data_IF_105524537623
#
_entry.id   IF_105524537623
#
_cell.length_a   1.000
_cell.length_b   1.000
_cell.length_c   1.000
_cell.angle_alpha   90.00
_cell.angle_beta   90.00
_cell.angle_gamma   90.00
#
_symmetry.space_group_name_H-M   'P 1'
#
loop_
_entity.id
_entity.type
_entity.pdbx_description
1 polymer ?
#
# COMPACT_ATOMS: atom_id res chain seq x y z
N UNK A 1 -4.39 14.54 -10.93
CA UNK A 1 -5.02 13.06 -10.33
C UNK A 1 -5.88 12.47 -9.47
N UNK A 2 -7.14 13.33 -9.36
CA UNK A 2 -7.55 13.74 -8.56
C UNK A 2 -8.60 12.06 -8.39
N UNK A 3 -9.04 11.28 -9.66
CA UNK A 3 -9.99 10.70 -10.08
C UNK A 3 -9.25 9.21 -8.85
N UNK A 4 -7.99 9.15 -9.82
CA UNK A 4 -7.26 7.76 -9.58
C UNK A 4 -6.95 7.71 -7.83
N UNK A 5 -6.73 8.66 -7.50
CA UNK A 5 -6.15 8.67 -6.18
C UNK A 5 -7.68 8.20 -4.96
N UNK A 6 -8.63 8.85 -5.50
CA UNK A 6 -10.06 8.41 -4.70
C UNK A 6 -10.49 7.10 -4.70
N UNK A 7 -9.86 6.04 -6.38
CA UNK A 7 -10.59 5.09 -6.36
C UNK A 7 -9.54 4.15 -5.77
N UNK A 8 -8.00 4.52 -5.57
CA UNK A 8 -7.21 3.88 -4.38
C UNK A 8 -7.37 3.68 -3.26
N UNK A 9 -7.60 5.24 -2.99
CA UNK A 9 -8.26 5.59 -1.67
C UNK A 9 -9.67 4.46 -0.77
N UNK A 10 -10.39 4.67 -2.02
CA UNK A 10 -11.66 4.33 -1.28
C UNK A 10 -11.35 2.49 -1.63
N UNK A 11 -11.21 1.85 -2.21
CA UNK A 11 -10.15 0.40 -2.24
C UNK A 11 -9.67 -0.03 -1.27
N UNK A 12 -8.67 0.95 -0.46
CA UNK A 12 -7.44 0.94 0.52
C UNK A 12 -8.78 1.15 1.67
N UNK A 13 -9.82 1.93 1.96
CA UNK A 13 -10.73 1.70 2.44
C UNK A 13 -11.63 0.85 3.26
N UNK A 14 -12.16 0.14 1.73
CA UNK A 14 -12.77 -1.30 1.82
C UNK A 14 -12.24 -2.18 2.40
N UNK A 15 -10.79 -2.14 1.84
CA UNK A 15 -9.69 -3.29 2.59
C UNK A 15 -9.44 -3.36 3.89
N UNK A 16 -9.45 -2.02 4.53
CA UNK A 16 -9.35 -1.56 5.91
C UNK A 16 -10.61 -2.26 6.85
N UNK A 17 -12.33 -1.54 6.35
CA UNK A 17 -13.35 -2.09 7.14
C UNK A 17 -13.12 -3.58 6.90
N UNK A 18 -12.83 -4.09 5.59
CA UNK A 18 -13.20 -5.75 5.46
C UNK A 18 -12.12 -6.63 6.78
N UNK A 19 -10.96 -5.81 6.97
CA UNK A 19 -9.77 -6.30 7.23
C UNK A 19 -10.31 -6.15 9.32
N UNK A 20 -10.59 -5.14 9.74
CA UNK A 20 -11.04 -4.80 11.02
C UNK A 20 -12.27 -5.54 11.46
N UNK A 21 -13.10 -5.73 10.20
CA UNK A 21 -14.65 -6.32 10.54
C UNK A 21 -14.16 -7.99 10.67
N UNK A 22 -13.36 -8.33 10.35
CA UNK A 22 -12.73 -9.39 10.08
C UNK A 22 -12.32 -9.84 11.69
N UNK A 23 -11.33 -9.07 12.10
CA UNK A 23 -10.80 -9.19 12.79
C UNK A 23 -11.61 -9.43 14.37
N UNK A 24 -12.45 -8.69 13.85
CA UNK A 24 -13.40 -8.35 15.24
C UNK A 24 -14.66 -9.27 15.20
N UNK A 25 -14.78 -10.21 13.93
CA UNK A 25 -16.18 -11.14 14.01
C UNK A 25 -14.86 -12.43 14.65
N UNK A 26 -13.71 -12.92 13.63
CA UNK A 26 -13.14 -13.77 14.44
C UNK A 26 -12.11 -14.32 14.62
N UNK A 27 -11.85 -13.04 15.30
CA UNK A 27 -10.63 -12.81 16.18
C UNK A 27 -9.09 -12.94 15.69
N UNK A 28 -7.79 -12.80 16.30
CA UNK A 28 -6.71 -13.16 15.80
C UNK A 28 -6.28 -14.37 15.24
N UNK A 29 -5.59 -15.05 14.28
CA UNK A 29 -5.19 -16.31 14.16
C UNK A 29 -3.98 -16.67 15.56
N UNK A 30 -4.53 -17.83 15.56
CA UNK A 30 -3.61 -18.26 17.10
C UNK A 30 -2.35 -18.83 16.58
N UNK A 31 -1.65 -18.85 15.23
CA UNK A 31 -0.21 -19.40 15.03
C UNK A 31 0.09 -18.49 14.00
N UNK A 32 1.02 -17.62 14.67
CA UNK A 32 1.95 -16.88 13.66
C UNK A 32 3.06 -16.84 13.46
N UNK A 33 3.38 -17.68 12.03
CA UNK A 33 4.67 -17.76 11.82
C UNK A 33 5.82 -16.59 11.55
N UNK A 34 6.37 -16.13 12.85
CA UNK A 34 7.29 -15.32 12.69
C UNK A 34 8.30 -15.65 11.91
N UNK A 35 8.82 -16.95 11.43
CA UNK A 35 9.93 -17.54 10.70
C UNK A 35 9.20 -17.46 9.41
N UNK A 36 9.60 -16.49 8.17
CA UNK A 36 9.19 -17.09 7.09
C UNK A 36 10.46 -17.67 6.10
N UNK A 37 10.08 -18.53 4.67
CA UNK A 37 10.92 -18.86 4.13
C UNK A 37 12.00 -17.79 3.62
N UNK A 38 13.00 -17.95 3.04
CA UNK A 38 13.65 -16.90 1.66
C UNK A 38 12.94 -16.54 0.75
N UNK A 39 12.49 -17.14 -0.01
CA UNK A 39 11.45 -16.72 -0.76
C UNK A 39 10.68 -15.64 -0.58
N UNK A 40 9.83 -16.00 0.18
CA UNK A 40 8.76 -15.22 0.68
C UNK A 40 9.62 -13.69 1.61
N UNK A 41 11.05 -13.73 1.79
CA UNK A 41 11.60 -12.50 2.56
C UNK A 41 12.11 -11.71 1.08
N UNK A 42 12.42 -12.41 -0.11
CA UNK A 42 12.79 -11.84 -1.15
C UNK A 42 11.81 -11.21 -2.00
N UNK A 43 10.46 -12.00 -1.76
CA UNK A 43 9.47 -11.09 -2.34
C UNK A 43 9.03 -10.00 -1.24
N UNK A 44 9.02 -10.12 -0.33
CA UNK A 44 8.91 -9.02 0.36
C UNK A 44 9.56 -7.69 0.36
N UNK A 45 11.13 -8.35 0.39
CA UNK A 45 12.43 -6.95 0.00
C UNK A 45 11.80 -6.28 -1.48
N UNK A 46 11.49 -6.85 -3.13
CA UNK A 46 11.11 -6.53 -4.03
C UNK A 46 9.76 -5.70 -3.54
N UNK A 47 8.66 -5.80 -3.45
CA UNK A 47 7.48 -5.11 -2.93
C UNK A 47 7.76 -4.18 -2.23
N UNK A 48 8.66 -3.95 -1.23
CA UNK A 48 8.93 -2.72 -0.54
C UNK A 48 10.13 -2.29 -0.97
N UNK A 49 11.26 -2.36 -1.84
CA UNK A 49 11.47 -1.42 -2.74
C UNK A 49 11.03 -0.87 -3.81
N UNK A 50 9.93 -1.69 -4.82
CA UNK A 50 9.10 -1.26 -5.54
C UNK A 50 7.85 0.20 -4.59
N UNK A 51 7.37 0.02 -3.55
CA UNK A 51 6.85 0.87 -2.47
C UNK A 51 7.89 2.14 -2.54
N UNK A 52 8.64 2.45 -2.24
CA UNK A 52 9.47 3.35 -1.94
C UNK A 52 10.28 4.33 -3.34
N UNK A 53 10.13 3.28 -4.39
CA UNK A 53 10.43 3.97 -5.85
C UNK A 53 10.15 5.62 -6.03
N UNK A 54 9.49 5.83 -5.21
CA UNK A 54 9.09 7.31 -5.46
C UNK A 54 10.50 8.31 -5.06
N UNK A 55 11.28 7.44 -4.37
CA UNK A 55 12.25 8.60 -3.97
C UNK A 55 13.09 9.37 -5.08
N UNK A 56 12.76 8.88 -6.37
CA UNK A 56 12.91 9.35 -7.77
C UNK A 56 12.45 11.08 -7.89
N UNK A 57 11.57 11.25 -7.31
CA UNK A 57 10.88 11.97 -7.47
C UNK A 57 11.80 13.31 -5.96
N UNK A 58 12.55 13.02 -5.42
CA UNK A 58 12.81 13.60 -4.63
C UNK A 58 13.56 14.96 -5.07
N UNK A 59 14.03 15.00 -5.71
CA UNK A 59 14.87 16.40 -6.80
C UNK A 59 13.76 17.53 -6.62
N UNK A 60 12.85 17.21 -7.54
CA UNK A 60 11.89 17.93 -8.14
C UNK A 60 11.30 18.79 -6.69
N UNK A 61 10.60 17.35 -5.64
CA UNK A 61 10.09 18.29 -4.56
C UNK A 61 11.21 19.32 -4.16
N UNK A 62 12.30 18.39 -3.54
CA UNK A 62 13.55 19.73 -3.43
C UNK A 62 13.53 21.02 -3.91
N UNK A 63 13.39 21.10 -5.23
CA UNK A 63 13.63 22.44 -5.94
C UNK A 63 11.88 23.31 -5.56
N UNK A 64 10.69 22.48 -5.42
CA UNK A 64 9.47 23.49 -5.26
C UNK A 64 9.36 23.55 -3.62
N UNK A 65 10.80 22.87 -2.91
CA UNK A 65 10.29 23.24 -1.52
C UNK A 65 10.56 24.86 -0.96
N UNK A 66 9.77 25.54 -0.62
CA UNK A 66 9.85 26.78 -0.20
C UNK A 66 10.97 26.97 0.68
N UNK A 67 11.31 26.35 1.78
CA UNK A 67 12.63 26.33 2.65
C UNK A 67 12.86 25.18 3.06
N UNK A 68 14.22 25.01 1.85
CA UNK A 68 15.29 24.05 1.74
C UNK A 68 15.61 23.44 3.16
N UNK A 69 16.05 24.43 4.14
CA UNK A 69 16.38 23.56 5.38
C UNK A 69 15.46 23.06 6.17
N UNK A 70 14.11 23.06 6.19
CA UNK A 70 13.28 22.21 6.36
C UNK A 70 12.75 21.01 5.83
N UNK A 71 13.46 20.71 4.60
CA UNK A 71 12.96 19.71 4.12
C UNK A 71 13.84 18.06 4.25
N UNK A 72 14.66 17.94 4.40
CA UNK A 72 14.99 17.11 5.19
C UNK A 72 14.60 16.72 6.51
N UNK A 73 14.12 16.81 7.39
CA UNK A 73 13.37 16.86 8.20
C UNK A 73 11.78 16.41 7.92
N UNK A 74 11.11 17.22 7.04
CA UNK A 74 9.92 17.39 6.44
C UNK A 74 9.98 15.49 5.65
N UNK A 75 11.02 15.59 4.99
CA UNK A 75 11.05 14.11 3.89
C UNK A 75 11.40 12.75 4.90
N UNK A 76 11.82 13.09 6.06
CA UNK A 76 12.28 12.17 6.84
C UNK A 76 11.07 11.79 8.05
N UNK A 77 9.94 12.50 8.53
CA UNK A 77 8.78 12.15 9.19
C UNK A 77 7.80 11.78 8.03
N UNK A 78 7.99 11.94 7.22
CA UNK A 78 6.74 11.71 6.04
C UNK A 78 7.10 10.03 5.40
N UNK A 79 8.92 9.78 5.26
CA UNK A 79 9.23 8.60 5.14
C UNK A 79 8.70 7.29 6.29
N UNK A 80 8.93 8.16 7.50
CA UNK A 80 8.60 7.68 9.24
C UNK A 80 6.99 7.44 8.76
N UNK A 81 6.51 8.16 8.80
CA UNK A 81 5.10 8.07 8.53
C UNK A 81 4.24 6.92 7.36
N UNK A 82 4.86 7.06 6.46
CA UNK A 82 3.98 6.16 5.33
C UNK A 82 4.71 4.70 5.48
N UNK A 83 5.59 4.45 6.15
CA UNK A 83 6.63 3.37 6.37
C UNK A 83 5.68 2.66 7.80
N UNK A 84 5.18 3.32 8.48
CA UNK A 84 4.23 3.34 9.68
C UNK A 84 3.08 2.37 9.14
N UNK A 85 2.86 3.99 8.42
CA UNK A 85 1.49 3.04 7.96
C UNK A 85 1.13 1.51 7.37
N UNK A 86 2.54 1.35 6.28
CA UNK A 86 2.31 -0.03 5.95
C UNK A 86 2.73 -0.97 6.38
N UNK A 87 3.56 -0.71 7.76
CA UNK A 87 3.51 -1.69 8.68
C UNK A 87 1.78 -2.11 9.72
N UNK A 88 1.64 -1.15 9.85
CA UNK A 88 -0.04 -1.29 10.63
C UNK A 88 -1.01 -2.02 9.56
N UNK A 89 -0.83 -1.34 8.52
CA UNK A 89 -1.77 -2.29 7.50
C UNK A 89 -1.74 -3.47 6.93
N UNK A 90 0.06 -3.80 7.20
CA UNK A 90 0.40 -5.51 7.08
C UNK A 90 0.31 -6.47 8.25
N UNK A 91 0.62 -5.74 9.27
CA UNK A 91 0.19 -6.41 10.51
C UNK A 91 -0.94 -6.69 10.75
N UNK A 92 -1.88 -6.06 10.35
CA UNK A 92 -3.84 -5.99 10.66
C UNK A 92 -3.74 -7.46 10.00
N UNK A 93 -3.35 -7.61 8.41
CA UNK A 93 -3.83 -8.12 7.76
C UNK A 93 -3.09 -9.91 7.42
N UNK A 94 -1.73 -9.85 8.16
CA UNK A 94 -1.08 -10.94 8.74
C UNK A 94 -1.83 -11.28 10.51
N UNK A 95 -2.05 -10.32 11.07
CA UNK A 95 -2.81 -11.29 11.75
C UNK A 95 -4.36 -11.73 11.57
N UNK A 96 -4.97 -11.03 10.98
CA UNK A 96 -6.71 -11.99 10.44
C UNK A 96 -6.42 -13.04 9.57
N UNK A 97 -5.32 -12.67 8.71
CA UNK A 97 -5.16 -14.37 7.41
C UNK A 97 -4.21 -15.75 7.95
N UNK A 98 -3.24 -15.09 8.78
CA UNK A 98 -2.37 -16.14 9.11
C UNK A 98 -1.37 -16.58 8.10
N UNK A 99 -1.17 -17.05 8.14
CA UNK A 99 -0.45 -18.56 7.22
C UNK A 99 -1.33 -18.76 6.01
N UNK A 100 -2.76 -18.56 5.54
CA UNK A 100 -3.21 -18.02 4.17
C UNK A 100 -3.39 -16.76 3.59
N UNK A 101 -2.69 -16.08 4.14
CA UNK A 101 -2.66 -14.61 3.42
C UNK A 101 -1.94 -14.49 2.11
N UNK A 102 -2.92 -14.63 1.14
CA UNK A 102 -2.12 -14.15 -0.54
C UNK A 102 -0.82 -13.07 -0.50
N UNK A 103 -0.08 -13.24 -1.50
CA UNK A 103 0.70 -11.83 -1.36
C UNK A 103 -0.25 -11.06 -2.33
N UNK A 104 -1.01 -10.61 -2.37
CA UNK A 104 -2.12 -9.93 -2.84
C UNK A 104 -2.96 -9.65 -2.34
N UNK A 105 -3.66 -8.97 -1.06
CA UNK A 105 -5.03 -9.32 0.14
C UNK A 105 -5.86 -9.00 -0.52
N UNK A 106 -5.68 -8.52 -1.74
CA UNK A 106 -7.19 -8.61 -2.05
C UNK A 106 -7.48 -9.72 -2.53
N UNK A 107 -6.79 -11.36 -3.39
CA UNK A 107 -6.89 -12.45 -3.33
C UNK A 107 -7.35 -13.26 -2.22
N UNK A 108 -7.22 -12.46 -1.47
CA UNK A 108 -7.95 -13.39 0.21
C UNK A 108 -9.67 -12.92 0.33
N UNK A 109 -10.13 -11.75 -0.64
CA UNK A 109 -11.33 -11.60 -0.72
C UNK A 109 -12.16 -12.53 -1.14
N UNK A 110 -13.57 -12.82 -0.77
CA UNK A 110 -14.17 -13.91 -1.39
C UNK A 110 -14.31 -13.70 -2.71
N UNK A 111 -14.22 -14.87 -3.74
CA UNK A 111 -14.03 -14.87 -5.37
C UNK A 111 -15.15 -14.81 -5.75
N UNK A 112 -16.49 -14.80 -4.88
CA UNK A 112 -17.89 -14.51 -5.78
C UNK A 112 -18.36 -13.24 -5.03
N UNK A 113 -17.25 -12.41 -4.51
CA UNK A 113 -17.99 -10.95 -4.04
C UNK A 113 -17.95 -9.49 -5.40
N UNK A 114 -18.99 -9.50 -5.05
CA UNK A 114 -18.87 -8.13 -6.05
C UNK A 114 -17.66 -7.12 -5.76
N UNK A 115 -17.69 -7.01 -4.14
CA UNK A 115 -16.62 -6.21 -3.43
C UNK A 115 -15.05 -6.71 -3.87
N UNK A 116 -14.64 -7.71 -4.70
CA UNK A 116 -13.52 -8.00 -4.86
C UNK A 116 -13.42 -7.41 -6.04
N UNK A 117 -14.54 -8.05 -7.36
CA UNK A 117 -13.91 -7.00 -8.60
C UNK A 117 -13.95 -5.57 -8.07
N UNK A 118 -14.65 -5.05 -7.82
CA UNK A 118 -15.10 -3.61 -7.49
C UNK A 118 -13.64 -2.74 -6.97
N UNK A 119 -12.97 -3.35 -6.07
CA UNK A 119 -11.73 -3.17 -5.57
C UNK A 119 -10.35 -3.29 -6.51
N UNK A 120 -10.77 -4.28 -7.04
CA UNK A 120 -9.77 -4.80 -8.26
C UNK A 120 -9.52 -3.71 -9.20
N UNK A 121 -10.76 -3.71 -9.86
CA UNK A 121 -11.17 -2.50 -10.76
C UNK A 121 -10.39 -0.86 -10.45
N UNK A 122 -10.80 -0.63 -9.27
CA UNK A 122 -10.06 0.13 -8.48
C UNK A 122 -8.70 0.73 -8.68
N UNK A 123 -8.14 -0.36 -7.98
CA UNK A 123 -6.41 -0.38 -8.17
C UNK A 123 -6.21 -0.55 -9.66
N UNK A 124 -6.73 -0.84 -10.53
CA UNK A 124 -6.50 -1.18 -11.94
C UNK A 124 -6.07 0.32 -12.21
N UNK A 125 -7.97 1.10 -12.76
CA UNK A 125 -7.85 2.39 -12.74
C UNK A 125 -7.09 3.06 -12.65
N UNK A 126 -6.69 3.41 -10.79
CA UNK A 126 -5.89 3.72 -10.22
C UNK A 126 -4.66 4.07 -10.89
N UNK A 127 -4.13 2.99 -10.56
CA UNK A 127 -2.75 2.65 -11.33
C UNK A 127 -2.55 2.77 -12.70
N UNK A 128 -3.71 2.62 -13.74
CA UNK A 128 -3.34 3.24 -15.27
C UNK A 128 -3.08 4.58 -15.15
N UNK A 129 -4.45 5.51 -14.26
CA UNK A 129 -4.33 6.71 -14.44
C UNK A 129 -2.65 7.66 -13.93
N UNK A 130 -1.85 6.69 -13.00
CA UNK A 130 -1.02 6.57 -12.34
C UNK A 130 0.42 6.45 -13.59
N UNK A 131 0.17 5.49 -13.82
CA UNK A 131 1.27 5.10 -15.48
C UNK A 131 1.21 6.48 -16.14
N UNK A 132 0.15 6.83 -17.14
CA UNK A 132 0.03 8.05 -17.44
C UNK A 132 0.69 8.42 -16.82
N UNK A 133 0.29 9.64 -16.46
CA UNK A 133 1.13 10.47 -15.38
C UNK A 133 2.80 10.18 -15.39
N UNK A 134 3.24 9.02 -14.96
CA UNK A 134 4.66 8.84 -14.98
C UNK A 134 5.32 9.01 -16.50
N UNK A 135 4.18 8.35 -17.59
CA UNK A 135 4.98 8.29 -19.18
C UNK A 135 4.82 9.92 -19.55
N UNK A 136 4.25 10.91 -19.26
CA UNK A 136 4.15 12.89 -19.68
C UNK A 136 4.18 13.13 -18.45
N UNK A 137 5.30 12.92 -17.40
CA UNK A 137 5.89 13.96 -16.73
C UNK A 137 5.66 15.93 -17.68
N UNK A 138 4.47 16.21 -16.86
CA UNK A 138 3.84 17.87 -16.89
C UNK A 138 5.05 18.39 -16.58
N UNK A 139 6.92 18.74 -17.54
CA UNK A 139 7.46 19.81 -17.42
C UNK A 139 7.28 21.34 -17.48
N UNK A 140 6.70 21.60 -16.65
CA UNK A 140 6.50 23.30 -16.66
C UNK A 140 7.88 23.57 -15.34
#
# INVERSE_FOLDING_TARGET
>A
NVVGNLLIFGALLVLSVVTTTGLWEQGPVSELRLASPLGQVITFAGFSVFAFEGITMVIPIYVAHKNKDSFTFTLGWTIMGITALFSIFASANVVLYGDVLEPIVTLNLPSSSILRVWVSCAFALGSLTLVFLMAFPTYE
#
